data_IF_684109981752
#
_entry.id   IF_684109981752
#
_cell.length_a   1.000
_cell.length_b   1.000
_cell.length_c   1.000
_cell.angle_alpha   90.00
_cell.angle_beta   90.00
_cell.angle_gamma   90.00
#
_symmetry.space_group_name_H-M   'P 1'
#
loop_
_entity.id
_entity.type
_entity.pdbx_description
1 polymer ?
#
# COMPACT_ATOMS: atom_id res chain seq x y z
N UNK A 1 32.05 -1.89 4.57
CA UNK A 1 30.55 -1.67 5.39
C UNK A 1 31.05 0.10 5.70
N UNK A 2 30.72 1.09 6.12
CA UNK A 2 31.32 2.74 6.86
C UNK A 2 30.00 2.03 8.02
N UNK A 3 30.39 2.24 9.19
CA UNK A 3 29.45 2.46 9.59
C UNK A 3 28.97 4.17 10.21
N UNK A 4 28.15 4.57 9.98
CA UNK A 4 26.96 5.19 10.05
C UNK A 4 27.70 6.12 12.03
N UNK A 5 27.55 7.68 11.74
CA UNK A 5 27.37 8.39 13.09
C UNK A 5 26.04 7.86 13.94
N UNK A 6 26.26 7.47 15.34
CA UNK A 6 24.69 6.99 16.31
C UNK A 6 23.53 7.78 15.64
N UNK A 7 23.81 9.59 15.97
CA UNK A 7 22.46 10.17 15.50
C UNK A 7 22.00 9.76 14.46
N UNK A 8 22.61 10.00 13.20
CA UNK A 8 22.23 9.48 11.56
C UNK A 8 21.70 7.71 11.92
N UNK A 9 21.76 7.36 12.72
CA UNK A 9 21.44 5.93 12.65
C UNK A 9 19.80 5.94 13.65
N UNK A 10 19.95 6.87 14.48
CA UNK A 10 18.49 7.20 15.10
C UNK A 10 17.62 8.01 14.13
N UNK A 11 18.02 9.05 12.93
CA UNK A 11 17.15 9.83 12.22
C UNK A 11 16.77 8.46 11.24
N UNK A 12 17.59 7.67 10.82
CA UNK A 12 17.27 6.78 9.81
C UNK A 12 16.26 5.35 10.49
N UNK A 13 16.46 5.13 11.89
CA UNK A 13 15.45 4.27 12.37
C UNK A 13 13.78 5.07 12.72
N UNK A 14 14.24 6.46 12.71
CA UNK A 14 12.92 7.36 13.09
C UNK A 14 12.01 7.39 11.31
N UNK A 15 13.08 7.64 10.62
CA UNK A 15 12.71 7.87 8.99
C UNK A 15 11.95 6.40 8.61
N UNK A 16 12.50 5.46 8.59
CA UNK A 16 11.87 3.98 8.17
C UNK A 16 10.63 3.55 9.16
N UNK A 17 10.78 4.18 10.64
CA UNK A 17 9.77 3.94 11.28
C UNK A 17 8.12 4.63 10.42
N UNK A 18 8.56 5.77 10.45
CA UNK A 18 7.46 6.87 9.89
C UNK A 18 7.33 6.49 7.98
N UNK A 19 7.95 5.45 7.93
CA UNK A 19 7.85 5.17 6.42
C UNK A 19 6.99 3.86 6.62
N UNK A 20 7.25 3.17 7.61
CA UNK A 20 6.29 1.87 7.96
C UNK A 20 4.82 2.20 8.43
N UNK A 21 4.44 3.36 9.18
CA UNK A 21 3.64 3.63 9.91
C UNK A 21 2.32 4.60 8.34
N UNK A 22 3.41 4.91 7.28
CA UNK A 22 2.56 5.33 6.37
C UNK A 22 1.94 4.65 5.35
N UNK A 23 2.72 2.89 5.29
CA UNK A 23 2.83 1.98 4.83
C UNK A 23 0.78 1.76 5.17
N UNK A 24 1.01 1.42 6.70
CA UNK A 24 0.29 0.99 7.08
C UNK A 24 -1.14 1.95 7.29
N UNK A 25 -1.01 3.23 7.19
CA UNK A 25 -2.19 4.08 6.87
C UNK A 25 -2.68 3.88 5.65
N UNK A 26 -2.09 3.51 4.65
CA UNK A 26 -2.33 3.49 3.21
C UNK A 26 -3.47 2.38 3.59
N UNK A 27 -3.29 1.09 3.56
CA UNK A 27 -3.57 -0.20 3.88
C UNK A 27 -4.97 0.25 4.49
N UNK A 28 -4.84 0.68 5.70
CA UNK A 28 -5.98 1.08 6.14
C UNK A 28 -7.16 1.76 5.48
N UNK A 29 -6.36 3.00 4.57
CA UNK A 29 -7.81 3.70 3.67
C UNK A 29 -7.77 2.69 2.71
N UNK A 30 -7.19 2.02 2.24
CA UNK A 30 -7.67 1.02 1.13
C UNK A 30 -8.89 0.16 1.55
N UNK A 31 -8.91 -0.59 3.11
CA UNK A 31 -9.59 -1.47 3.54
C UNK A 31 -10.93 -0.69 3.82
N UNK A 32 -10.74 1.24 4.20
CA UNK A 32 -12.12 1.59 4.20
C UNK A 32 -12.92 1.68 3.21
N UNK A 33 -11.87 2.10 2.14
CA UNK A 33 -12.81 2.33 0.99
C UNK A 33 -13.50 1.47 0.18
N UNK A 34 -12.73 -0.02 0.48
CA UNK A 34 -13.36 -1.14 -0.12
C UNK A 34 -14.54 -1.73 0.92
N UNK A 35 -14.05 -1.38 2.08
CA UNK A 35 -15.46 -1.71 3.14
C UNK A 35 -17.05 -1.29 2.61
N UNK A 36 -16.59 -0.46 1.86
CA UNK A 36 -18.20 0.81 1.63
C UNK A 36 -18.93 0.19 0.42
N UNK A 37 -18.48 -1.03 -0.05
CA UNK A 37 -19.19 -1.82 -1.07
C UNK A 37 -19.63 -3.07 -0.45
N UNK A 38 -20.65 -2.94 -0.86
CA UNK A 38 -21.54 -4.68 0.35
C UNK A 38 -21.42 -5.90 -1.29
N UNK A 39 -21.28 -5.74 -2.17
CA UNK A 39 -21.12 -7.02 -3.55
C UNK A 39 -19.81 -7.51 -3.10
N UNK A 40 -19.33 -8.44 -3.20
CA UNK A 40 -17.96 -9.46 -3.72
C UNK A 40 -17.39 -8.62 -4.68
N UNK A 41 -18.90 -8.56 -5.89
CA UNK A 41 -18.05 -8.05 -7.86
C UNK A 41 -17.71 -6.79 -7.63
N UNK A 42 -18.43 -5.72 -6.72
CA UNK A 42 -17.97 -4.48 -6.80
C UNK A 42 -16.97 -4.18 -6.24
N UNK A 43 -16.35 -4.56 -4.88
CA UNK A 43 -15.27 -4.68 -4.04
C UNK A 43 -13.72 -4.94 -5.28
N UNK A 44 -14.35 -6.60 -6.04
CA UNK A 44 -12.78 -6.31 -7.47
C UNK A 44 -12.85 -5.17 -8.23
N UNK A 45 -13.65 -4.36 -8.70
CA UNK A 45 -13.94 -3.21 -9.49
C UNK A 45 -13.51 -2.33 -8.55
N UNK A 46 -13.74 -2.32 -7.67
CA UNK A 46 -12.99 -0.80 -6.61
C UNK A 46 -11.50 -1.31 -6.51
N UNK A 47 -11.32 -2.27 -6.59
CA UNK A 47 -9.70 -2.45 -6.09
C UNK A 47 -8.45 -2.59 -7.72
N UNK A 48 -9.33 -2.68 -8.70
CA UNK A 48 -8.91 -2.55 -10.29
C UNK A 48 -8.87 -1.03 -10.60
N UNK A 49 -10.05 -0.32 -10.10
CA UNK A 49 -9.58 1.29 -9.92
C UNK A 49 -8.32 1.34 -9.39
N UNK A 50 -8.75 1.15 -7.78
CA UNK A 50 -7.04 1.40 -7.05
C UNK A 50 -6.07 1.25 -7.62
N UNK A 51 -5.90 -0.14 -8.35
CA UNK A 51 -4.62 -0.49 -9.06
C UNK A 51 -4.48 0.61 -10.47
N UNK A 52 -5.47 1.24 -11.15
CA UNK A 52 -4.93 1.87 -12.33
C UNK A 52 -4.53 3.36 -11.78
N UNK A 53 -5.13 3.74 -10.94
CA UNK A 53 -4.69 4.86 -9.75
C UNK A 53 -3.71 4.84 -9.60
N UNK A 54 -2.76 3.51 -8.52
CA UNK A 54 -2.05 3.89 -8.58
C UNK A 54 -0.88 3.84 -9.63
N UNK A 55 -1.16 3.27 -10.38
CA UNK A 55 0.04 3.03 -11.74
C UNK A 55 -0.36 4.44 -12.32
N UNK A 56 -1.15 5.23 -12.40
CA UNK A 56 -1.02 7.04 -12.40
C UNK A 56 -0.47 7.80 -11.62
N UNK A 57 -0.10 7.28 -10.61
CA UNK A 57 0.46 7.83 -9.55
C UNK A 57 1.95 7.60 -9.42
N UNK A 58 2.13 6.56 -10.06
CA UNK A 58 3.69 6.24 -9.95
C UNK A 58 4.21 6.50 -11.27
N UNK A 59 3.67 7.15 -12.00
CA UNK A 59 3.95 7.82 -13.40
C UNK A 59 4.34 9.34 -13.31
N UNK A 60 3.67 10.01 -12.12
CA UNK A 60 4.18 11.16 -11.53
C UNK A 60 4.85 11.29 -10.51
N UNK A 61 5.12 10.49 -9.74
CA UNK A 61 5.74 10.16 -8.45
C UNK A 61 6.34 9.28 -8.11
N UNK A 62 7.39 9.07 -8.93
CA UNK A 62 8.34 7.55 -9.15
C UNK A 62 9.28 7.54 -7.84
N UNK A 63 9.69 8.79 -7.28
CA UNK A 63 9.95 8.48 -5.98
C UNK A 63 9.15 7.93 -4.94
N UNK A 64 8.13 7.84 -4.98
CA UNK A 64 7.18 7.21 -3.86
C UNK A 64 6.88 5.43 -4.08
N UNK A 65 7.98 4.51 -5.36
CA UNK A 65 7.66 3.59 -5.89
C UNK A 65 7.99 2.58 -5.00
N UNK A 66 8.75 2.28 -4.11
CA UNK A 66 8.95 1.23 -2.87
C UNK A 66 7.58 1.52 -2.06
N UNK A 67 7.26 1.90 -1.27
CA UNK A 67 5.56 2.56 -0.76
C UNK A 67 4.89 2.26 -2.21
N UNK A 68 4.46 2.70 -3.21
CA UNK A 68 3.33 2.27 -4.01
C UNK A 68 3.16 0.73 -4.32
N UNK A 69 4.87 0.18 -3.97
CA UNK A 69 4.78 -1.16 -4.38
C UNK A 69 4.10 -2.45 -2.65
N UNK A 70 4.46 -1.46 -1.64
CA UNK A 70 3.48 -2.14 -0.55
C UNK A 70 2.11 -2.21 -0.48
N UNK A 71 1.89 -0.89 -1.18
CA UNK A 71 0.13 -0.44 -1.17
C UNK A 71 -0.65 -1.20 -2.25
N UNK A 72 0.26 -1.57 -3.21
CA UNK A 72 -0.12 -2.59 -4.45
C UNK A 72 -0.10 -4.02 -3.85
N UNK A 73 0.87 -4.74 -3.21
CA UNK A 73 0.94 -5.83 -2.77
C UNK A 73 -0.36 -5.84 -2.03
N UNK A 74 -0.62 -4.95 -1.01
CA UNK A 74 -2.09 -5.40 -0.14
C UNK A 74 -3.15 -5.31 -0.79
N UNK A 75 -3.67 -4.84 -1.82
CA UNK A 75 -4.70 -5.00 -2.75
C UNK A 75 -4.02 -6.36 -3.57
N UNK A 76 -3.37 -6.94 -4.00
CA UNK A 76 -3.55 -8.07 -4.76
C UNK A 76 -4.10 -8.93 -3.40
N UNK A 77 -3.41 -8.77 -2.15
CA UNK A 77 -3.74 -9.86 -1.08
C UNK A 77 -5.42 -9.59 -0.78
N UNK A 78 -6.09 -8.66 -1.07
CA UNK A 78 -7.38 -8.64 -0.91
C UNK A 78 -8.28 -8.88 -2.10
N UNK A 79 -7.25 -9.02 -3.56
CA UNK A 79 -8.27 -9.85 -4.53
C UNK A 79 -8.28 -11.27 -4.13
N UNK A 80 -7.15 -11.67 -3.64
CA UNK A 80 -6.81 -13.49 -3.73
C UNK A 80 -7.52 -13.69 -2.52
N UNK A 81 -7.88 -12.59 -1.36
CA UNK A 81 -8.95 -13.27 -0.21
C UNK A 81 -10.47 -13.25 -1.12
N UNK A 82 -10.81 -12.17 -1.74
CA UNK A 82 -12.29 -12.33 -2.31
C UNK A 82 -11.91 -13.39 -3.73
N UNK A 83 -10.88 -13.90 -4.18
CA UNK A 83 -11.28 -15.01 -5.10
C UNK A 83 -11.27 -16.08 -4.07
N UNK A 84 -10.16 -16.22 -2.96
CA UNK A 84 -10.81 -17.37 -2.10
C UNK A 84 -11.95 -17.93 -1.44
N UNK A 85 -12.79 -16.80 -1.60
CA UNK A 85 -14.07 -16.55 -0.46
C UNK A 85 -15.54 -16.80 -1.81
N UNK A 86 -15.07 -16.95 -2.50
CA UNK A 86 -15.60 -17.47 -4.40
C UNK A 86 -16.27 -18.64 -4.47
N UNK A 87 -14.96 -19.33 -4.38
CA UNK A 87 -14.94 -20.60 -4.76
C UNK A 87 -15.05 -21.80 -3.39
#
# INVERSE_FOLDING_TARGET
>A
MQQLAQPIEAVRHVADGSRAWAVLEAEAAVDAYVSDFPEPGDKVIALDILLRDLARLRLRAPEFDAFLDAVEGHIDDLHRDLARRAA
#
